data_IF_345355644144
#
_entry.id   IF_345355644144
#
_cell.length_a   1.000
_cell.length_b   1.000
_cell.length_c   1.000
_cell.angle_alpha   90.00
_cell.angle_beta   90.00
_cell.angle_gamma   90.00
#
_symmetry.space_group_name_H-M   'P 1'
#
loop_
_entity.id
_entity.type
_entity.pdbx_description
1 polymer ?
#
# COMPACT_ATOMS: atom_id res chain seq x y z
N UNK A 1 -3.99 -1.97 -23.71
CA UNK A 1 -5.08 -1.86 -23.04
C UNK A 1 -4.55 -0.83 -21.77
N UNK A 2 -5.33 0.49 -21.75
CA UNK A 2 -4.14 1.05 -20.40
C UNK A 2 -6.19 2.11 -19.93
N UNK A 3 -6.48 2.32 -18.93
CA UNK A 3 -7.62 3.07 -17.91
C UNK A 3 -7.04 3.90 -17.47
N UNK A 4 -7.72 5.05 -17.09
CA UNK A 4 -7.43 6.11 -15.90
C UNK A 4 -8.23 6.31 -14.67
N UNK A 5 -7.62 5.96 -13.43
CA UNK A 5 -8.58 5.56 -12.65
C UNK A 5 -8.51 6.71 -11.47
N UNK A 6 -9.44 7.39 -11.09
CA UNK A 6 -9.52 8.00 -9.81
C UNK A 6 -9.67 7.81 -8.50
N UNK A 7 -8.53 8.09 -7.56
CA UNK A 7 -8.45 7.73 -6.14
C UNK A 7 -7.56 8.83 -5.28
N UNK A 8 -8.14 8.54 -3.97
CA UNK A 8 -7.69 9.57 -3.36
C UNK A 8 -7.55 10.77 -3.29
N UNK A 9 -8.68 11.21 -4.81
CA UNK A 9 -8.38 13.05 -4.92
C UNK A 9 -7.18 13.17 -6.03
N UNK A 10 -6.48 11.81 -6.46
CA UNK A 10 -5.57 12.12 -7.40
C UNK A 10 -6.00 11.24 -9.00
N UNK A 11 -5.68 11.44 -9.86
CA UNK A 11 -5.69 10.89 -11.18
C UNK A 11 -4.36 9.72 -11.56
N UNK A 12 -4.51 8.48 -11.89
CA UNK A 12 -3.38 7.54 -12.45
C UNK A 12 -4.08 7.04 -13.49
N UNK A 13 -3.06 7.17 -14.48
CA UNK A 13 -3.16 5.88 -16.16
C UNK A 13 -2.36 4.90 -15.43
N UNK A 14 -3.24 3.44 -16.31
CA UNK A 14 -2.42 2.52 -15.37
C UNK A 14 -2.81 1.56 -16.89
N UNK A 15 -1.78 0.34 -16.59
CA UNK A 15 -2.61 -0.53 -17.67
C UNK A 15 -2.61 -2.41 -16.36
N UNK A 16 -2.20 -3.18 -17.67
CA UNK A 16 -2.63 -4.40 -17.12
C UNK A 16 -0.87 -4.91 -16.22
N UNK A 17 -1.22 -5.16 -14.97
CA UNK A 17 0.42 -5.77 -14.06
C UNK A 17 1.13 -4.65 -13.75
N UNK A 18 0.44 -3.35 -13.82
CA UNK A 18 1.45 -2.27 -13.35
C UNK A 18 1.12 -2.02 -11.95
N UNK A 19 2.19 -1.53 -11.08
CA UNK A 19 2.55 -1.64 -9.47
C UNK A 19 2.32 0.18 -9.31
N UNK A 20 1.64 0.35 -8.46
CA UNK A 20 1.21 1.69 -8.75
C UNK A 20 1.09 2.24 -7.30
N UNK A 21 1.69 3.43 -6.59
CA UNK A 21 1.29 3.34 -4.94
C UNK A 21 0.65 4.81 -4.93
N UNK A 22 -0.22 4.37 -4.01
CA UNK A 22 -2.00 5.58 -4.09
C UNK A 22 -1.68 5.87 -2.56
N UNK A 23 -2.78 6.63 -1.88
CA UNK A 23 -2.96 7.20 -0.99
C UNK A 23 -3.67 6.27 -0.09
N UNK A 24 -3.62 6.00 0.89
CA UNK A 24 -4.18 4.94 1.88
C UNK A 24 -5.51 4.63 2.19
N UNK A 25 -5.59 3.08 1.53
CA UNK A 25 -6.58 2.25 1.36
C UNK A 25 -7.37 0.95 2.38
N UNK A 26 -8.24 0.84 2.53
CA UNK A 26 -8.84 0.21 3.71
C UNK A 26 -8.54 -1.43 2.89
N UNK A 27 -8.05 -2.57 3.66
CA UNK A 27 -7.54 -4.01 3.49
C UNK A 27 -6.28 -4.40 3.64
N UNK A 28 -5.80 -5.79 3.75
CA UNK A 28 -4.65 -6.11 3.93
C UNK A 28 -3.48 -6.55 2.58
N UNK A 29 -2.79 -7.09 3.03
CA UNK A 29 -2.17 -7.38 1.72
C UNK A 29 -2.50 -9.04 0.97
N UNK A 30 -2.82 -9.14 0.09
CA UNK A 30 -3.64 -10.12 -0.89
C UNK A 30 -4.93 -9.81 -1.35
N UNK A 31 -5.70 -8.71 -0.73
CA UNK A 31 -7.08 -8.63 -0.59
C UNK A 31 -6.70 -7.94 -2.03
N UNK A 32 -8.12 -8.15 -2.87
CA UNK A 32 -8.81 -7.74 -4.26
C UNK A 32 -9.35 -6.59 -4.00
N UNK A 33 -8.78 -5.31 -4.55
CA UNK A 33 -9.69 -4.07 -4.88
C UNK A 33 -10.35 -3.65 -5.98
N UNK A 34 -11.18 -2.93 -6.12
CA UNK A 34 -12.60 -3.07 -7.21
C UNK A 34 -12.28 -1.41 -7.21
N UNK A 35 -11.75 -0.81 -8.34
CA UNK A 35 -11.94 1.00 -8.23
C UNK A 35 -13.03 0.82 -9.96
N UNK A 36 -14.27 1.77 -9.25
CA UNK A 36 -15.34 1.75 -10.33
C UNK A 36 -15.44 3.33 -10.17
N UNK A 37 -14.25 3.73 -10.27
CA UNK A 37 -13.84 5.47 -10.36
C UNK A 37 -13.33 5.30 -11.87
N UNK A 38 -13.23 5.10 -13.42
CA UNK A 38 -12.95 4.98 -14.15
C UNK A 38 -13.46 6.07 -15.32
N UNK A 39 -12.18 6.94 -15.25
CA UNK A 39 -12.60 8.47 -16.18
C UNK A 39 -12.35 8.50 -17.46
N UNK A 40 -11.53 7.29 -18.11
CA UNK A 40 -11.12 6.86 -19.14
C UNK A 40 -10.81 5.45 -19.74
N UNK A 41 -10.62 5.18 -20.64
CA UNK A 41 -9.87 4.05 -21.21
C UNK A 41 -9.62 3.74 -22.35
N UNK A 42 -8.58 3.38 -22.97
CA UNK A 42 -8.44 3.43 -24.18
C UNK A 42 -7.22 2.14 -25.02
N UNK A 43 -6.85 2.02 -26.24
CA UNK A 43 -5.93 0.78 -26.80
C UNK A 43 -5.34 1.75 -28.00
N UNK A 44 -4.31 1.53 -28.09
CA UNK A 44 -3.51 2.44 -29.20
C UNK A 44 -3.95 3.55 -29.10
N UNK A 45 -4.68 4.28 -30.51
CA UNK A 45 -5.12 5.79 -30.91
C UNK A 45 -6.51 5.73 -30.68
N UNK A 46 -7.16 4.75 -29.73
CA UNK A 46 -8.47 4.29 -29.74
C UNK A 46 -8.73 4.84 -28.19
N UNK A 47 -9.47 6.08 -27.80
CA UNK A 47 -9.82 6.38 -26.32
C UNK A 47 -11.24 6.49 -25.87
N UNK A 48 -11.64 6.65 -24.67
CA UNK A 48 -13.38 6.33 -24.75
C UNK A 48 -13.04 7.10 -23.28
N UNK A 49 -13.58 8.33 -23.08
CA UNK A 49 -13.58 9.06 -22.32
C UNK A 49 -15.00 9.07 -21.78
N UNK A 50 -15.25 9.63 -20.32
CA UNK A 50 -16.33 9.10 -19.68
C UNK A 50 -17.43 10.17 -19.26
N UNK A 51 -18.33 10.71 -18.79
CA UNK A 51 -19.07 11.80 -18.66
C UNK A 51 -19.58 12.10 -17.22
N UNK A 52 -19.71 11.87 -16.07
CA UNK A 52 -17.67 11.94 -15.13
C UNK A 52 -16.96 10.98 -15.90
N UNK A 53 -17.90 9.87 -15.57
CA UNK A 53 -17.63 8.27 -15.40
C UNK A 53 -17.55 7.48 -17.10
N UNK A 54 -16.76 6.27 -17.08
CA UNK A 54 -17.28 5.56 -17.68
C UNK A 54 -18.17 4.36 -17.38
N UNK A 55 -19.27 4.45 -17.78
CA UNK A 55 -20.20 3.71 -17.54
C UNK A 55 -19.84 2.06 -17.43
N UNK A 56 -20.26 1.11 -16.68
CA UNK A 56 -19.62 -0.47 -16.25
C UNK A 56 -18.16 -0.92 -16.70
N UNK A 57 -17.10 0.41 -16.79
CA UNK A 57 -15.64 0.02 -16.34
C UNK A 57 -15.08 0.21 -15.25
N UNK A 58 -14.36 -1.10 -14.86
CA UNK A 58 -13.89 -1.46 -13.25
C UNK A 58 -12.42 -1.86 -13.27
N UNK A 59 -11.96 -1.11 -12.92
CA UNK A 59 -10.39 -1.73 -12.46
C UNK A 59 -9.83 -2.35 -11.40
N UNK A 60 -9.71 -3.68 -11.23
CA UNK A 60 -9.56 -4.58 -10.26
C UNK A 60 -7.71 -4.74 -10.16
N UNK A 61 -7.30 -4.44 -8.66
CA UNK A 61 -5.90 -4.75 -8.29
C UNK A 61 -5.72 -5.57 -6.88
N UNK A 62 -4.61 -6.16 -7.03
CA UNK A 62 -4.55 -6.97 -5.65
C UNK A 62 -3.60 -5.85 -4.98
N UNK A 63 -3.90 -6.05 -3.31
CA UNK A 63 -3.28 -4.82 -2.29
C UNK A 63 -1.74 -5.13 -2.31
N UNK A 64 -0.63 -4.97 -2.36
CA UNK A 64 0.40 -5.71 -2.11
C UNK A 64 1.09 -5.41 -0.49
N UNK A 65 1.53 -3.97 -0.26
CA UNK A 65 1.83 -3.55 0.88
C UNK A 65 1.10 -2.66 1.46
N UNK A 66 0.82 -2.71 2.72
CA UNK A 66 0.42 -0.94 3.27
C UNK A 66 1.92 -0.44 3.79
N UNK A 67 2.41 0.78 3.58
CA UNK A 67 3.80 1.29 3.38
C UNK A 67 3.77 3.00 4.23
N UNK A 68 4.68 3.40 4.49
CA UNK A 68 4.86 5.02 4.57
C UNK A 68 6.02 5.40 3.98
N UNK A 69 5.47 6.20 3.55
CA UNK A 69 6.95 7.21 2.66
C UNK A 69 7.79 7.58 3.57
N UNK A 70 8.11 8.34 2.38
CA UNK A 70 9.78 8.79 3.01
C UNK A 70 9.35 9.49 4.11
N UNK A 71 10.38 10.13 4.93
CA UNK A 71 9.93 11.60 5.90
C UNK A 71 10.21 12.59 5.03
N UNK A 72 8.95 13.25 4.68
CA UNK A 72 9.12 14.86 4.34
C UNK A 72 9.07 15.80 5.98
N UNK A 73 10.02 16.47 5.26
CA UNK A 73 10.63 17.33 7.08
C UNK A 73 10.14 18.60 6.45
N UNK A 74 9.05 18.89 7.64
CA UNK A 74 8.26 20.19 7.89
C UNK A 74 9.27 21.15 8.67
N UNK A 75 10.08 22.21 8.43
CA UNK A 75 11.20 23.15 8.87
C UNK A 75 10.39 24.56 8.61
N UNK A 76 10.38 24.85 9.98
CA UNK A 76 9.90 26.26 9.92
C UNK A 76 10.82 27.26 10.80
N UNK A 77 11.39 28.23 10.49
CA UNK A 77 12.34 29.16 11.24
C UNK A 77 12.04 30.66 11.50
N UNK A 78 12.22 31.09 12.19
CA UNK A 78 11.91 32.61 11.96
C UNK A 78 13.67 33.43 12.47
N UNK A 79 13.66 34.04 11.53
CA UNK A 79 15.22 34.91 11.70
C UNK A 79 15.04 35.97 12.76
N UNK A 80 16.08 35.83 13.57
CA UNK A 80 16.38 36.72 14.89
C UNK A 80 15.62 36.30 15.83
N UNK A 81 14.44 35.60 15.89
CA UNK A 81 13.56 35.58 16.83
C UNK A 81 14.22 34.19 17.68
N UNK A 82 14.69 33.17 17.68
CA UNK A 82 15.45 31.74 18.39
C UNK A 82 14.23 30.82 17.86
N UNK A 83 13.11 31.07 16.81
CA UNK A 83 12.08 30.07 16.67
C UNK A 83 12.41 29.41 16.12
N UNK A 84 12.81 28.41 16.16
CA UNK A 84 12.97 26.51 14.96
C UNK A 84 11.88 25.86 15.41
N UNK A 85 11.32 25.09 14.38
CA UNK A 85 10.85 23.72 14.34
C UNK A 85 11.04 23.25 13.35
N UNK A 86 10.84 21.70 13.75
CA UNK A 86 11.27 20.47 13.06
C UNK A 86 10.35 19.73 13.51
N UNK A 87 9.55 18.99 12.17
CA UNK A 87 8.55 17.99 11.98
C UNK A 87 8.93 17.23 11.42
N UNK A 88 9.12 15.57 11.55
CA UNK A 88 8.84 15.04 10.26
C UNK A 88 7.35 14.42 10.33
N UNK A 89 7.34 14.11 9.25
CA UNK A 89 5.71 13.24 8.59
C UNK A 89 6.13 12.77 7.53
N UNK A 90 5.38 11.40 8.10
CA UNK A 90 5.55 10.02 7.24
C UNK A 90 4.04 9.42 6.70
N UNK A 91 3.59 9.99 5.26
CA UNK A 91 2.10 9.48 4.45
C UNK A 91 1.68 7.94 4.76
N UNK A 92 0.82 7.92 4.69
CA UNK A 92 0.15 6.20 4.84
C UNK A 92 -0.15 5.85 3.25
N UNK A 93 0.32 5.29 2.93
CA UNK A 93 0.59 4.56 1.56
C UNK A 93 0.14 3.46 1.79
N UNK A 94 -0.73 3.15 -0.07
CA UNK A 94 -0.51 1.64 -0.29
C UNK A 94 -0.21 1.48 -2.19
N UNK A 95 0.44 0.20 -1.78
CA UNK A 95 1.17 -0.22 -2.90
C UNK A 95 0.01 -1.44 -3.83
N UNK A 96 -0.30 -1.17 -4.90
CA UNK A 96 -1.18 -1.98 -5.47
C UNK A 96 -1.10 -2.08 -6.76
N UNK A 97 -1.01 -4.09 -7.37
CA UNK A 97 -0.84 -3.93 -8.62
C UNK A 97 -2.08 -4.24 -9.35
N UNK A 98 -2.30 -3.65 -10.33
CA UNK A 98 -3.22 -3.42 -11.03
C UNK A 98 -3.38 -5.29 -11.84
N UNK A 99 -4.34 -6.23 -11.95
CA UNK A 99 -5.11 -7.35 -12.13
C UNK A 99 -5.62 -6.69 -13.59
N UNK A 100 -6.62 -6.52 -13.89
CA UNK A 100 -7.53 -6.20 -14.85
C UNK A 100 -8.22 -4.85 -15.08
N UNK A 101 -8.35 -5.09 -16.59
CA UNK A 101 -9.35 -3.70 -16.22
C UNK A 101 -10.26 -4.05 -17.48
N UNK A 102 -11.81 -4.47 -16.60
CA UNK A 102 -13.02 -4.53 -17.10
C UNK A 102 -13.97 -3.89 -17.62
N UNK A 103 -14.51 -3.58 -18.59
CA UNK A 103 -15.28 -2.84 -19.67
C UNK A 103 -16.47 -3.76 -19.76
N UNK A 104 -17.76 -3.12 -20.29
CA UNK A 104 -19.36 -2.93 -20.66
C UNK A 104 -20.26 -3.92 -19.14
N UNK A 105 -19.43 -3.77 -18.04
CA UNK A 105 -20.29 -4.49 -16.82
C UNK A 105 -19.76 -5.71 -16.34
N UNK A 106 -18.85 -6.01 -17.03
CA UNK A 106 -18.12 -7.47 -16.57
C UNK A 106 -17.79 -7.23 -15.13
N UNK A 107 -18.05 -8.38 -14.01
CA UNK A 107 -17.95 -8.84 -13.09
C UNK A 107 -16.51 -9.17 -12.82
N UNK A 108 -15.60 -9.02 -11.86
CA UNK A 108 -14.13 -9.41 -11.87
C UNK A 108 -14.20 -10.83 -11.17
N UNK A 109 -13.33 -11.64 -11.66
CA UNK A 109 -13.21 -13.42 -11.36
C UNK A 109 -12.68 -13.57 -9.78
N UNK A 110 -13.52 -13.52 -8.94
CA UNK A 110 -13.34 -13.19 -7.35
C UNK A 110 -12.36 -15.18 -7.45
N UNK A 111 -11.09 -14.90 -7.74
CA UNK A 111 -10.37 -15.96 -7.42
C UNK A 111 -9.76 -15.63 -5.90
N UNK A 112 -10.69 -15.49 -4.56
CA UNK A 112 -10.60 -15.97 -3.25
C UNK A 112 -10.01 -17.08 -2.69
N UNK A 113 -9.12 -17.17 -2.11
CA UNK A 113 -8.53 -18.79 -1.59
C UNK A 113 -7.71 -19.31 -2.61
N UNK A 114 -6.08 -18.74 -2.82
CA UNK A 114 -5.25 -20.08 -2.77
C UNK A 114 -3.81 -19.88 -2.18
N UNK A 115 -3.65 -18.96 -1.11
CA UNK A 115 -2.46 -19.18 0.06
C UNK A 115 -2.99 -18.70 1.26
N UNK A 116 -3.08 -19.45 2.26
CA UNK A 116 -3.42 -19.16 3.78
C UNK A 116 -3.22 -20.84 4.10
N UNK A 117 -2.80 -21.37 4.01
CA UNK A 117 -2.01 -22.33 4.52
C UNK A 117 -0.61 -22.48 4.71
N UNK A 118 0.30 -22.52 5.49
CA UNK A 118 0.56 -22.83 6.69
C UNK A 118 1.51 -22.15 7.54
N UNK A 119 1.11 -21.30 8.79
CA UNK A 119 1.67 -21.26 10.39
C UNK A 119 0.27 -20.66 11.29
N UNK A 120 0.11 -20.98 12.33
CA UNK A 120 1.21 -21.32 13.54
C UNK A 120 1.48 -22.41 14.01
N UNK A 121 2.46 -22.69 14.95
CA UNK A 121 2.77 -22.03 16.00
C UNK A 121 3.92 -21.81 16.93
N UNK A 122 4.31 -21.03 18.08
CA UNK A 122 5.34 -20.85 18.75
C UNK A 122 5.68 -22.17 19.61
N UNK A 123 6.59 -23.07 19.97
CA UNK A 123 7.59 -23.22 21.26
C UNK A 123 8.98 -23.72 19.80
N UNK A 124 9.76 -23.35 20.83
CA UNK A 124 10.57 -23.76 22.43
C UNK A 124 11.90 -22.49 22.59
N UNK A 125 11.55 -22.48 24.15
CA UNK A 125 12.38 -21.61 24.89
C UNK A 125 13.20 -22.61 25.53
N UNK A 126 14.78 -23.07 25.73
CA UNK A 126 15.63 -23.12 26.08
C UNK A 126 16.08 -22.19 27.21
N UNK A 127 15.13 -22.32 28.63
CA UNK A 127 15.76 -21.23 29.65
C UNK A 127 16.23 -22.55 30.81
N UNK A 128 17.15 -23.20 30.89
CA UNK A 128 17.77 -23.39 31.95
C UNK A 128 19.15 -22.86 32.24
N UNK A 129 19.34 -21.71 33.75
CA UNK A 129 18.98 -21.96 34.99
C UNK A 129 19.56 -23.38 35.69
N UNK A 130 20.27 -23.43 36.69
CA UNK A 130 20.47 -22.49 37.81
C UNK A 130 21.86 -23.09 38.59
N UNK A 131 22.85 -22.47 39.35
CA UNK A 131 23.23 -21.53 40.02
C UNK A 131 24.69 -21.62 40.64
N UNK A 132 24.47 -19.99 41.11
CA UNK A 132 25.89 -20.20 42.55
C UNK A 132 27.19 -20.51 42.05
N UNK A 133 28.33 -20.09 42.31
CA UNK A 133 28.99 -18.74 43.46
C UNK A 133 30.18 -18.32 42.30
N UNK A 134 30.69 -16.92 43.45
CA UNK A 134 30.66 -16.48 44.56
C UNK A 134 31.05 -15.06 44.74
N UNK A 135 30.94 -14.52 45.71
CA UNK A 135 31.39 -13.09 45.94
C UNK A 135 32.78 -12.82 46.46
N UNK A 136 33.84 -11.78 46.31
CA UNK A 136 35.13 -11.75 47.02
C UNK A 136 36.32 -12.20 46.38
N UNK A 137 37.47 -11.37 46.15
CA UNK A 137 38.91 -11.54 46.09
C UNK A 137 39.80 -10.99 45.18
N UNK A 138 40.68 -9.69 45.76
CA UNK A 138 41.80 -9.50 45.64
C UNK A 138 42.13 -9.30 44.20
N UNK A 139 43.52 -8.21 43.75
CA UNK A 139 44.79 -8.18 43.35
C UNK A 139 44.78 -8.81 41.57
N UNK A 140 44.62 -8.12 40.44
CA UNK A 140 46.16 -7.00 40.66
C UNK A 140 46.33 -5.85 39.63
#
# INVERSE_FOLDING_TARGET
MFAVIKTGGKQYRVAANDVITIDRLAGNAGDVVEFGQVLAFGEGDSATFGAPFVEGATVTAELLEQGRAATVIAFKKRRRQNSRRKRGQRQLETTVRITEILTGGAKPAKKAAAKAAAEPEAAEKPAKAQKKTEAAGESE
#
